data_IF_714569473284
#
_entry.id   IF_714569473284
#
_cell.length_a   1.000
_cell.length_b   1.000
_cell.length_c   1.000
_cell.angle_alpha   90.00
_cell.angle_beta   90.00
_cell.angle_gamma   90.00
#
_symmetry.space_group_name_H-M   'P 1'
#
loop_
_entity.id
_entity.type
_entity.pdbx_description
1 polymer ?
#
# COMPACT_ATOMS: atom_id res chain seq x y z
N UNK A 1 -1.13 1.72 13.50
CA UNK A 1 -2.19 0.32 13.89
C UNK A 1 -1.19 -0.41 14.50
N UNK A 2 -0.14 -1.08 14.28
CA UNK A 2 0.55 -2.11 14.72
C UNK A 2 1.00 -1.92 16.04
N UNK A 3 1.34 -0.47 16.20
CA UNK A 3 1.38 -0.38 18.29
C UNK A 3 0.37 0.08 18.56
N UNK A 4 -0.85 0.04 18.22
CA UNK A 4 -1.80 0.26 19.39
C UNK A 4 -2.30 -1.26 18.99
N UNK A 5 -2.13 -2.33 18.21
CA UNK A 5 -2.90 -3.78 18.54
C UNK A 5 -4.12 -3.52 18.21
N UNK A 6 -4.63 -3.02 17.99
CA UNK A 6 -6.61 -3.18 17.74
C UNK A 6 -7.13 -4.76 17.61
N UNK A 7 -7.73 -5.47 18.45
CA UNK A 7 -8.31 -7.01 18.08
C UNK A 7 -9.17 -6.69 16.83
N UNK A 8 -9.68 -5.57 16.31
CA UNK A 8 -10.62 -5.35 15.43
C UNK A 8 -10.24 -4.27 14.32
N UNK A 9 -10.02 -4.63 13.73
CA UNK A 9 -9.35 -3.35 11.98
C UNK A 9 -9.88 -3.25 10.79
N UNK A 10 -9.91 -1.94 10.16
CA UNK A 10 -9.92 -2.33 8.96
C UNK A 10 -8.51 -1.65 8.24
N UNK A 11 -7.84 -2.49 7.33
CA UNK A 11 -6.65 -1.30 6.38
C UNK A 11 -7.42 -1.13 5.09
N UNK A 12 -7.55 -0.05 4.79
CA UNK A 12 -7.66 0.07 3.07
C UNK A 12 -6.54 1.23 2.46
N UNK A 13 -6.14 0.95 1.31
CA UNK A 13 -5.61 1.29 0.43
C UNK A 13 -6.14 1.15 -1.48
N UNK A 14 -6.06 2.16 -2.13
CA UNK A 14 -6.44 2.02 -3.30
C UNK A 14 -5.37 1.35 -4.13
N UNK A 15 -4.11 1.43 -3.54
CA UNK A 15 -3.29 0.36 -4.06
C UNK A 15 -3.23 -0.66 -4.13
N UNK A 16 -3.61 -1.31 -5.15
CA UNK A 16 -3.81 -2.81 -5.19
C UNK A 16 -3.07 -3.88 -4.66
N UNK A 17 -2.07 -3.44 -5.23
CA UNK A 17 -0.39 -4.47 -5.07
C UNK A 17 0.03 -4.04 -3.80
N UNK A 18 0.22 -3.19 -2.69
CA UNK A 18 0.01 -2.81 -2.09
C UNK A 18 -1.07 -3.45 -0.64
N UNK A 19 -2.16 -3.35 -1.08
CA UNK A 19 -3.10 -4.19 -0.34
C UNK A 19 -2.72 -5.89 -0.47
N UNK A 20 -2.56 -6.37 -2.02
CA UNK A 20 -1.86 -7.75 -1.87
C UNK A 20 -0.68 -7.96 -1.15
N UNK A 21 0.19 -7.62 -0.91
CA UNK A 21 1.27 -7.61 0.19
C UNK A 21 0.62 -8.13 1.42
N UNK A 22 -0.40 -7.37 2.41
CA UNK A 22 -0.96 -7.42 3.39
C UNK A 22 -1.53 -8.71 3.16
N UNK A 23 -2.84 -9.06 2.36
CA UNK A 23 -3.21 -10.01 1.94
C UNK A 23 -2.31 -11.38 1.95
N UNK A 24 -1.28 -11.41 1.54
CA UNK A 24 -0.58 -12.45 1.36
C UNK A 24 0.12 -12.88 2.66
N UNK A 25 0.55 -11.72 3.65
CA UNK A 25 1.42 -11.52 4.97
C UNK A 25 0.12 -12.08 5.60
N UNK A 26 -0.95 -12.22 5.31
CA UNK A 26 -1.95 -12.64 6.38
C UNK A 26 -2.27 -14.22 6.35
N UNK A 27 -2.00 -14.78 4.95
CA UNK A 27 -2.18 -16.12 4.41
C UNK A 27 -1.04 -16.80 4.67
N UNK A 28 -1.06 -18.17 5.29
CA UNK A 28 0.08 -18.19 6.03
C UNK A 28 0.54 -19.56 4.54
N UNK A 29 0.10 -19.94 3.82
CA UNK A 29 0.87 -20.57 2.70
C UNK A 29 1.32 -19.40 1.67
N UNK A 30 0.96 -18.23 1.17
CA UNK A 30 0.82 -17.38 0.59
C UNK A 30 2.30 -16.53 1.05
N UNK A 31 2.26 -16.50 1.96
CA UNK A 31 3.24 -15.90 3.36
C UNK A 31 4.72 -16.79 2.85
N UNK A 32 4.61 -18.00 3.55
CA UNK A 32 5.45 -19.01 3.50
C UNK A 32 6.35 -18.72 1.54
N UNK A 33 5.28 -19.11 0.62
CA UNK A 33 5.59 -18.56 -0.29
C UNK A 33 6.20 -16.96 -1.19
N UNK A 34 5.53 -16.51 -0.34
CA UNK A 34 6.25 -14.72 -0.08
C UNK A 34 7.73 -14.45 -0.43
N UNK A 35 8.03 -15.07 1.37
CA UNK A 35 9.40 -14.86 1.42
C UNK A 35 10.64 -15.96 0.94
N UNK A 36 9.98 -17.42 0.33
CA UNK A 36 10.86 -17.56 -0.68
C UNK A 36 10.94 -17.08 -2.10
N UNK A 37 9.84 -16.19 -2.22
CA UNK A 37 10.24 -15.31 -3.78
C UNK A 37 11.11 -14.23 -3.49
N UNK A 38 11.04 -13.69 -2.21
CA UNK A 38 12.03 -12.92 -1.75
C UNK A 38 13.74 -12.76 -1.44
N UNK A 39 13.29 -14.17 -0.92
CA UNK A 39 15.00 -14.88 -0.94
C UNK A 39 15.62 -15.26 -1.69
N UNK A 40 14.91 -15.87 -3.20
CA UNK A 40 15.27 -15.41 -4.59
C UNK A 40 15.61 -14.05 -5.09
N UNK A 41 14.88 -13.30 -4.62
CA UNK A 41 14.85 -11.52 -5.46
C UNK A 41 16.43 -10.51 -4.92
N UNK A 42 16.69 -11.29 -3.56
CA UNK A 42 17.68 -11.38 -3.12
C UNK A 42 19.17 -11.51 -3.72
N UNK A 43 19.11 -13.16 -3.64
CA UNK A 43 19.85 -14.13 -4.19
C UNK A 43 20.19 -13.41 -5.77
N UNK A 44 19.38 -13.19 -6.57
CA UNK A 44 19.56 -12.43 -8.10
C UNK A 44 19.71 -11.09 -8.07
N UNK A 45 19.87 -10.44 -7.09
CA UNK A 45 19.41 -8.79 -7.33
C UNK A 45 20.73 -8.41 -7.77
N UNK A 46 20.66 -7.45 -9.05
CA UNK A 46 21.51 -6.57 -9.78
C UNK A 46 20.81 -6.10 -10.57
N UNK A 47 21.49 -4.36 -11.41
CA UNK A 47 20.49 -3.62 -12.19
C UNK A 47 19.76 -3.91 -13.36
N UNK A 48 19.94 -5.18 -14.17
CA UNK A 48 19.74 -5.81 -14.80
C UNK A 48 18.28 -6.65 -14.12
N UNK A 49 18.58 -7.28 -13.40
CA UNK A 49 17.70 -8.35 -12.46
C UNK A 49 16.40 -7.41 -12.18
N UNK A 50 16.52 -6.37 -11.68
CA UNK A 50 15.73 -4.48 -11.04
C UNK A 50 15.11 -4.78 -12.37
N UNK A 51 15.41 -4.44 -13.19
CA UNK A 51 14.87 -4.08 -14.67
C UNK A 51 14.17 -4.85 -15.00
N UNK A 52 14.40 -5.99 -14.97
CA UNK A 52 13.72 -7.16 -15.46
C UNK A 52 12.46 -7.39 -14.53
N UNK A 53 12.50 -7.26 -13.35
CA UNK A 53 11.37 -7.60 -12.49
C UNK A 53 10.14 -6.31 -12.31
N UNK A 54 11.55 -5.06 -12.72
CA UNK A 54 10.35 -3.63 -12.79
C UNK A 54 9.27 -3.76 -13.64
N UNK A 55 9.87 -4.59 -15.01
CA UNK A 55 9.31 -4.51 -16.59
C UNK A 55 8.19 -5.35 -16.25
N UNK A 56 7.82 -6.25 -15.51
CA UNK A 56 6.96 -7.92 -15.35
C UNK A 56 5.46 -6.81 -15.63
N UNK A 57 5.27 -5.35 -14.45
CA UNK A 57 3.98 -5.10 -15.15
C UNK A 57 3.68 -4.53 -16.75
N UNK A 58 4.73 -4.25 -17.29
CA UNK A 58 4.55 -3.51 -19.00
C UNK A 58 3.79 -4.69 -19.70
N UNK A 59 3.21 -6.12 -19.14
CA UNK A 59 2.30 -6.89 -19.80
C UNK A 59 1.23 -6.96 -19.13
N UNK A 60 0.52 -6.08 -19.10
CA UNK A 60 -1.00 -6.42 -18.19
C UNK A 60 -1.92 -8.18 -18.16
N UNK A 61 -1.51 -8.36 -18.89
CA UNK A 61 -1.88 -9.89 -19.34
C UNK A 61 -1.36 -10.97 -18.62
N UNK A 62 0.42 -10.76 -18.51
CA UNK A 62 1.42 -12.10 -17.98
C UNK A 62 1.17 -11.92 -16.75
N UNK A 63 1.41 -10.66 -16.42
CA UNK A 63 1.44 -9.76 -15.04
C UNK A 63 0.12 -10.10 -14.14
N UNK A 64 -1.49 -10.04 -14.89
CA UNK A 64 -2.27 -10.40 -13.85
C UNK A 64 -2.60 -11.88 -13.52
N UNK A 65 -1.79 -12.47 -14.31
CA UNK A 65 -1.79 -14.38 -14.30
C UNK A 65 -0.37 -14.81 -12.88
N UNK A 66 0.06 -13.83 -12.31
CA UNK A 66 1.36 -14.28 -11.73
C UNK A 66 0.55 -14.78 -10.26
N UNK A 67 0.98 -15.41 -9.89
CA UNK A 67 0.25 -15.84 -8.30
C UNK A 67 0.34 -14.81 -6.80
N UNK A 68 -0.61 -14.61 -6.58
CA UNK A 68 -0.35 -13.21 -5.55
C UNK A 68 0.97 -12.98 -4.95
N UNK A 69 1.63 -13.91 -4.38
CA UNK A 69 2.45 -14.14 -3.61
C UNK A 69 4.17 -13.91 -4.42
N UNK A 70 3.96 -13.66 -5.34
CA UNK A 70 5.27 -13.24 -6.78
C UNK A 70 5.00 -11.78 -6.74
N UNK A 71 3.69 -11.27 -6.89
CA UNK A 71 3.29 -10.03 -7.54
C UNK A 71 3.30 -9.17 -5.99
N UNK A 72 3.37 -10.13 -4.93
CA UNK A 72 3.30 -9.25 -3.30
C UNK A 72 5.39 -9.12 -3.45
N UNK A 73 5.87 -10.64 -3.58
CA UNK A 73 6.86 -10.14 -3.36
C UNK A 73 8.20 -9.28 -4.02
N UNK A 74 7.63 -9.12 -5.66
CA UNK A 74 7.86 -8.01 -6.21
C UNK A 74 7.53 -6.72 -5.97
N UNK A 75 6.47 -6.53 -5.50
CA UNK A 75 6.45 -4.88 -4.70
C UNK A 75 6.89 -4.79 -3.84
N UNK A 76 7.30 -5.41 -2.50
CA UNK A 76 8.47 -5.80 -1.49
C UNK A 76 10.01 -5.12 -2.18
N UNK A 77 10.03 -6.60 -3.09
CA UNK A 77 11.50 -5.91 -3.52
C UNK A 77 11.84 -4.75 -4.66
N UNK A 78 10.98 -4.07 -5.16
CA UNK A 78 11.30 -2.96 -5.90
C UNK A 78 11.19 -1.96 -4.93
N UNK A 79 10.01 -1.99 -3.82
CA UNK A 79 10.30 -0.89 -3.15
C UNK A 79 11.70 -0.97 -2.05
N UNK A 80 12.19 -1.95 -1.88
CA UNK A 80 13.74 -1.66 -1.25
C UNK A 80 14.54 -1.67 -2.55
N UNK A 81 14.93 -2.14 -3.29
CA UNK A 81 15.86 -2.19 -4.16
C UNK A 81 15.81 -0.52 -5.08
N UNK A 82 14.92 -0.12 -5.18
CA UNK A 82 14.32 1.28 -5.79
C UNK A 82 15.30 2.31 -5.60
N UNK A 83 15.52 3.48 -5.65
CA UNK A 83 15.82 4.88 -5.84
C UNK A 83 15.25 5.71 -4.34
N UNK A 84 15.77 5.61 -3.35
CA UNK A 84 15.19 6.29 -1.90
C UNK A 84 13.81 5.20 -1.47
N UNK A 85 13.74 4.58 -2.24
CA UNK A 85 12.50 3.39 -1.86
C UNK A 85 11.00 3.99 -2.19
N UNK A 86 11.47 4.72 -2.82
CA UNK A 86 9.92 5.62 -3.84
C UNK A 86 9.04 4.38 -4.16
N UNK A 87 7.72 5.13 -4.05
CA UNK A 87 6.87 4.30 -5.08
C UNK A 87 5.93 5.07 -5.83
N UNK A 88 6.25 5.19 -7.26
CA UNK A 88 5.47 5.96 -8.44
C UNK A 88 5.50 5.02 -9.42
N UNK A 89 4.15 5.67 -9.93
CA UNK A 89 3.80 4.68 -11.35
C UNK A 89 3.61 6.00 -12.41
N UNK A 90 3.84 5.53 -13.23
CA UNK A 90 3.24 6.14 -15.09
C UNK A 90 2.06 6.54 -14.98
N UNK A 91 1.61 7.20 -16.05
CA UNK A 91 0.03 6.93 -16.43
C UNK A 91 -0.69 5.82 -17.17
N UNK A 92 0.18 4.65 -16.95
CA UNK A 92 -0.17 3.71 -17.32
C UNK A 92 -0.39 2.32 -16.09
N UNK A 93 -0.34 3.42 -15.01
CA UNK A 93 -0.40 2.57 -13.82
C UNK A 93 0.98 1.69 -13.63
N UNK A 94 1.92 1.87 -14.21
CA UNK A 94 3.20 1.02 -14.44
C UNK A 94 4.10 1.32 -13.60
N UNK A 95 4.66 0.50 -12.69
CA UNK A 95 6.16 1.11 -11.67
C UNK A 95 7.22 1.83 -12.08
N UNK A 96 7.98 3.08 -11.94
CA UNK A 96 8.44 3.44 -12.69
C UNK A 96 9.98 4.09 -11.92
N UNK A 97 9.94 3.88 -10.67
CA UNK A 97 11.32 4.24 -10.07
C UNK A 97 12.58 3.53 -10.67
N UNK A 98 13.78 4.38 -10.66
CA UNK A 98 14.91 4.06 -11.07
C UNK A 98 15.66 2.76 -10.08
N UNK A 99 16.53 1.99 -10.10
CA UNK A 99 17.40 1.30 -9.57
C UNK A 99 17.92 2.18 -8.52
N UNK A 100 17.92 2.13 -7.20
CA UNK A 100 18.66 2.40 -6.00
C UNK A 100 20.17 2.37 -5.92
N UNK A 101 20.93 1.78 -7.37
CA UNK A 101 22.75 1.37 -7.25
C UNK A 101 23.19 0.89 -5.94
N UNK A 102 22.05 0.07 -5.36
CA UNK A 102 22.63 -0.72 -4.18
C UNK A 102 23.03 -1.93 -4.65
N UNK A 103 24.43 -2.66 -4.05
CA UNK A 103 24.66 -3.90 -4.42
C UNK A 103 24.47 -5.00 -3.31
N UNK A 104 23.51 -4.80 -2.37
CA UNK A 104 22.35 -5.54 -1.75
C UNK A 104 21.56 -5.29 -1.49
N UNK A 105 20.83 -6.05 -1.30
CA UNK A 105 19.11 -5.91 -0.49
C UNK A 105 18.67 -6.91 0.74
N UNK A 106 18.19 -5.85 1.08
CA UNK A 106 17.98 -7.16 2.76
C UNK A 106 16.03 -6.79 2.05
N UNK A 107 15.41 -7.28 1.72
CA UNK A 107 13.99 -7.08 1.63
C UNK A 107 12.81 -7.04 2.68
N UNK A 108 13.48 -7.51 3.77
CA UNK A 108 12.52 -8.01 5.20
C UNK A 108 13.23 -8.76 6.07
N UNK A 109 12.90 -7.80 7.07
CA UNK A 109 13.43 -9.38 8.95
C UNK A 109 11.87 -9.77 8.80
N UNK A 110 12.20 -11.34 8.75
CA UNK A 110 11.38 -11.95 9.21
C UNK A 110 10.80 -12.10 10.70
N UNK A 111 11.43 -11.74 11.79
CA UNK A 111 10.89 -11.64 12.61
C UNK A 111 9.83 -10.73 13.02
N UNK A 112 9.94 -9.41 12.15
CA UNK A 112 9.16 -8.02 11.59
C UNK A 112 7.93 -8.69 11.17
N UNK A 113 7.88 -9.39 10.34
CA UNK A 113 7.11 -10.27 9.30
C UNK A 113 6.14 -11.37 9.58
N UNK A 114 6.87 -12.11 10.59
CA UNK A 114 6.04 -13.01 11.28
C UNK A 114 5.24 -12.49 12.54
N UNK A 115 5.87 -11.63 13.18
CA UNK A 115 4.67 -10.47 13.98
C UNK A 115 3.91 -10.27 13.36
N UNK A 116 4.02 -9.57 12.31
CA UNK A 116 2.81 -8.92 11.37
C UNK A 116 1.95 -9.39 10.98
N UNK A 117 2.22 -11.11 10.45
CA UNK A 117 1.55 -11.96 10.24
C UNK A 117 0.54 -12.72 11.18
N UNK A 118 1.50 -12.78 12.27
CA UNK A 118 0.36 -13.72 13.35
C UNK A 118 -0.52 -12.10 13.79
N UNK A 119 -0.30 -11.04 14.21
CA UNK A 119 -1.23 -10.08 14.05
C UNK A 119 -2.20 -10.10 13.59
N UNK A 120 -2.09 -9.92 11.95
CA UNK A 120 -2.99 -9.63 11.07
C UNK A 120 -4.05 -11.22 11.48
N UNK A 121 -3.21 -12.26 11.70
CA UNK A 121 -4.25 -13.84 11.28
C UNK A 121 -4.86 -14.22 12.57
N UNK A 122 -4.26 -13.36 13.97
CA UNK A 122 -4.97 -13.86 15.23
C UNK A 122 -6.28 -12.94 15.35
N UNK A 123 -6.51 -11.51 14.41
CA UNK A 123 -6.97 -10.60 14.74
C UNK A 123 -8.37 -10.31 13.85
N UNK A 124 -9.63 -9.97 13.58
CA UNK A 124 -10.14 -9.28 13.10
C UNK A 124 -10.12 -8.81 12.05
N UNK A 125 -9.22 -8.57 11.38
CA UNK A 125 -8.49 -7.44 10.64
C UNK A 125 -8.78 -7.77 8.87
N UNK A 126 -9.81 -6.72 8.85
CA UNK A 126 -10.17 -6.60 7.22
C UNK A 126 -9.17 -5.92 6.60
N UNK A 127 -8.86 -6.34 5.22
CA UNK A 127 -7.83 -6.11 4.70
C UNK A 127 -8.83 -5.65 3.15
N UNK A 128 -8.75 -4.37 2.62
CA UNK A 128 -9.68 -3.89 1.97
C UNK A 128 -9.01 -3.26 0.50
N UNK A 129 -9.35 -3.36 -0.67
CA UNK A 129 -8.84 -2.42 -1.44
C UNK A 129 -10.48 -1.69 -2.42
N UNK A 130 -10.58 -0.59 -1.79
CA UNK A 130 -11.95 -0.10 -2.32
C UNK A 130 -11.84 1.14 -2.02
N UNK A 131 -12.61 2.28 -2.74
CA UNK A 131 -13.09 3.85 -2.39
C UNK A 131 -12.83 4.00 -1.12
N UNK A 132 -11.95 5.38 -0.49
CA UNK A 132 -12.09 5.36 0.77
C UNK A 132 -13.13 5.68 1.25
N UNK A 133 -13.85 6.22 0.70
CA UNK A 133 -16.16 6.20 1.00
C UNK A 133 -16.53 4.45 1.58
N UNK A 134 -16.40 3.76 1.05
CA UNK A 134 -17.15 2.54 0.82
C UNK A 134 -16.35 1.68 2.18
N UNK A 135 -14.62 1.95 2.09
CA UNK A 135 -14.32 1.10 3.69
C UNK A 135 -14.70 1.80 4.48
N UNK A 136 -15.39 3.12 5.16
CA UNK A 136 -15.74 3.85 6.19
C UNK A 136 -17.34 3.50 6.41
N UNK A 137 -17.76 2.69 5.56
CA UNK A 137 -19.69 2.58 5.30
C UNK A 137 -19.72 2.05 6.60
N UNK A 138 -19.23 1.45 7.13
CA UNK A 138 -19.89 0.11 8.16
C UNK A 138 -19.47 0.79 9.88
N UNK A 139 -18.69 2.17 9.76
CA UNK A 139 -18.17 2.37 11.04
C UNK A 139 -19.30 2.84 11.72
N UNK A 140 -18.95 2.47 12.88
CA UNK A 140 -19.70 3.22 14.26
C UNK A 140 -19.65 4.12 15.35
N UNK A 141 -20.37 4.57 15.87
CA UNK A 141 -20.16 5.87 16.84
C UNK A 141 -19.13 4.78 17.78
N UNK A 142 -18.48 5.43 18.24
CA UNK A 142 -16.89 5.23 19.09
C UNK A 142 -15.63 4.88 18.35
N UNK A 143 -15.77 4.33 17.26
CA UNK A 143 -14.76 3.89 15.90
C UNK A 143 -13.72 5.20 15.69
N UNK A 144 -12.45 4.63 15.90
CA UNK A 144 -11.40 5.54 15.76
C UNK A 144 -11.12 5.43 14.07
N UNK A 145 -11.33 6.28 13.55
CA UNK A 145 -10.68 6.69 11.49
C UNK A 145 -9.52 7.21 11.23
N UNK A 146 -8.51 6.74 10.79
CA UNK A 146 -7.28 7.55 10.38
C UNK A 146 -7.33 7.59 9.06
N UNK A 147 -7.36 8.89 7.85
CA UNK A 147 -7.24 8.96 6.78
C UNK A 147 -6.05 9.67 6.61
N UNK A 148 -5.20 9.01 5.54
CA UNK A 148 -3.95 9.59 4.68
C UNK A 148 -3.64 9.28 3.63
N UNK A 149 -4.50 10.54 2.88
CA UNK A 149 -5.01 11.02 1.70
C UNK A 149 -3.69 11.34 1.18
N UNK A 150 -3.24 11.20 -0.17
CA UNK A 150 -2.32 11.83 -1.12
C UNK A 150 -2.79 13.44 -0.75
N UNK A 151 -1.94 14.05 -0.23
CA UNK A 151 -1.55 15.25 0.15
C UNK A 151 -1.51 16.58 -0.58
N UNK A 152 -2.57 17.49 -0.58
CA UNK A 152 -2.62 18.57 -1.30
C UNK A 152 -2.09 19.45 -1.27
N UNK A 153 -1.32 20.07 -2.91
CA UNK A 153 -0.46 20.80 -3.05
C UNK A 153 -1.10 21.93 -4.04
N UNK A 154 -0.32 23.26 -4.03
CA UNK A 154 -0.74 24.39 -4.56
C UNK A 154 0.02 24.13 -5.98
N UNK A 155 0.89 23.66 -6.37
CA UNK A 155 1.56 23.05 -7.11
C UNK A 155 0.87 21.63 -7.96
N UNK A 156 0.26 21.70 -9.06
CA UNK A 156 -0.13 20.84 -9.67
C UNK A 156 1.13 19.18 -10.05
N UNK A 157 1.84 19.46 -9.73
CA UNK A 157 3.24 18.64 -9.90
C UNK A 157 3.28 17.05 -9.26
N UNK A 158 2.29 16.59 -8.44
CA UNK A 158 2.83 15.98 -7.39
C UNK A 158 1.35 14.85 -7.08
N UNK A 159 0.41 14.84 -8.14
CA UNK A 159 -0.53 13.94 -7.37
C UNK A 159 -0.43 12.45 -8.20
N UNK A 160 0.69 12.25 -8.46
CA UNK A 160 0.66 10.62 -9.25
C UNK A 160 1.03 9.49 -8.55
N UNK A 161 0.42 9.25 -7.39
CA UNK A 161 0.01 8.04 -6.74
C UNK A 161 -1.00 7.26 -7.18
N UNK A 162 -2.18 7.74 -8.28
CA UNK A 162 -2.92 6.87 -8.32
C UNK A 162 -3.14 7.32 -9.87
N UNK A 163 -3.51 6.37 -11.12
CA UNK A 163 -3.88 7.08 -12.16
C UNK A 163 -4.42 7.91 -12.48
N UNK A 164 -5.92 8.01 -11.34
CA UNK A 164 -6.79 9.28 -11.69
C UNK A 164 -6.66 10.24 -10.96
N UNK A 165 -5.70 10.53 -9.87
CA UNK A 165 -5.26 11.78 -9.13
C UNK A 165 -6.21 11.43 -8.25
N UNK A 166 -5.95 12.68 -6.93
CA UNK A 166 -6.58 12.52 -5.49
C UNK A 166 -6.46 14.22 -5.95
N UNK A 167 -7.62 14.76 -6.23
CA UNK A 167 -7.39 16.29 -7.03
C UNK A 167 -8.11 17.00 -5.77
N UNK A 168 -8.71 18.36 -5.99
CA UNK A 168 -9.70 19.27 -5.50
C UNK A 168 -10.99 18.68 -4.79
N UNK A 169 -11.69 18.04 -5.83
CA UNK A 169 -12.79 17.31 -5.32
C UNK A 169 -12.95 15.93 -4.72
N UNK A 170 -11.86 15.32 -4.73
CA UNK A 170 -11.53 14.23 -4.09
C UNK A 170 -11.59 14.67 -2.28
N UNK A 171 -10.85 16.07 -2.50
CA UNK A 171 -10.22 16.32 -1.11
C UNK A 171 -11.59 17.02 -0.03
N UNK A 172 -12.29 17.55 -1.11
CA UNK A 172 -13.65 18.35 -0.56
C UNK A 172 -14.72 16.87 -0.44
N UNK A 173 -14.93 15.76 -0.98
CA UNK A 173 -15.43 14.31 -0.94
C UNK A 173 -14.79 14.31 0.13
N UNK A 174 -13.65 13.85 0.52
CA UNK A 174 -12.85 13.54 1.69
C UNK A 174 -13.29 14.30 3.11
N UNK A 175 -13.92 15.94 2.64
CA UNK A 175 -13.53 16.49 4.03
C UNK A 175 -15.52 16.24 4.03
N UNK A 176 -16.44 16.22 3.36
CA UNK A 176 -17.43 15.43 3.81
C UNK A 176 -17.50 14.25 4.53
N UNK A 177 -17.24 13.34 3.52
CA UNK A 177 -16.72 12.04 4.60
C UNK A 177 -16.57 11.86 6.20
N UNK A 178 -15.89 12.63 6.57
CA UNK A 178 -14.87 13.40 7.41
C UNK A 178 -16.29 13.98 8.46
N UNK A 179 -16.25 14.83 8.12
CA UNK A 179 -17.83 15.65 8.89
C UNK A 179 -18.62 14.78 9.45
N UNK A 180 -18.90 13.75 8.07
CA UNK A 180 -20.31 12.59 8.37
C UNK A 180 -19.75 11.60 9.62
N UNK A 181 -18.89 11.36 9.69
CA UNK A 181 -18.38 10.71 10.13
C UNK A 181 -18.12 11.19 12.13
N UNK A 182 -17.70 12.08 12.07
CA UNK A 182 -17.86 13.22 13.35
C UNK A 182 -19.21 13.40 13.75
N UNK A 183 -20.24 13.58 12.78
CA UNK A 183 -21.32 13.77 13.56
C UNK A 183 -22.15 12.19 14.06
N UNK A 184 -21.92 11.15 13.35
CA UNK A 184 -22.22 9.98 13.74
C UNK A 184 -21.62 9.41 15.08
N UNK A 185 -20.33 10.67 15.33
CA UNK A 185 -19.65 10.25 16.93
C UNK A 185 -18.70 9.44 16.77
N UNK A 186 -17.84 9.16 15.54
CA UNK A 186 -16.90 8.52 15.35
C UNK A 186 -15.74 9.44 15.65
N UNK A 187 -14.69 9.30 16.61
CA UNK A 187 -13.25 9.77 16.36
C UNK A 187 -11.97 9.85 14.78
N UNK A 188 -12.45 10.68 14.32
CA UNK A 188 -11.67 11.06 13.04
C UNK A 188 -10.43 11.61 12.90
N UNK A 189 -9.59 11.39 12.50
CA UNK A 189 -8.29 11.67 12.04
C UNK A 189 -7.54 11.98 10.83
N UNK A 190 -7.18 13.18 10.62
CA UNK A 190 -6.59 13.47 9.33
C UNK A 190 -5.22 14.10 8.71
N UNK A 191 -4.42 13.59 8.18
CA UNK A 191 -3.41 14.21 8.06
C UNK A 191 -3.17 14.53 6.37
N UNK A 192 -2.57 16.40 6.32
CA UNK A 192 -2.90 16.41 5.34
C UNK A 192 -1.48 17.65 5.23
N UNK A 193 -1.32 18.34 3.96
CA UNK A 193 -0.73 19.92 4.00
C UNK A 193 -1.52 20.89 4.49
N UNK A 194 -1.04 21.93 5.32
CA UNK A 194 -1.26 23.13 5.43
C UNK A 194 -2.05 23.94 4.24
N UNK A 195 -2.67 24.00 3.42
CA UNK A 195 -3.02 24.65 2.18
C UNK A 195 -3.96 25.41 2.32
N UNK A 196 -4.33 26.40 1.08
CA UNK A 196 -5.55 27.12 1.92
C UNK A 196 -7.01 26.43 1.75
N UNK A 197 -6.73 24.99 0.67
CA UNK A 197 -8.25 24.47 0.65
C UNK A 197 -8.13 23.31 2.18
N UNK A 198 -7.24 23.28 2.46
CA UNK A 198 -7.62 22.03 4.02
C UNK A 198 -7.49 22.84 5.09
#
# INVERSE_FOLDING_TARGET
MFELSPKKAVINDCNKELMNVYKCIKDEKKFEAMCRELNHHETEHSEEYYYEIRNLDRDKRKFNKLADYKRAARTIYLNKACFNGLYRVNSKNEFNVPFGKKTKVNTYDIGNLITVSNYLTMNDIKILNVDFEDSVKDAQKGDFIYFDPPYDSETSIFNSYTEDGFGKEEQRRLAKVYKELSNKGCYVMLSNNNTTLI
#
